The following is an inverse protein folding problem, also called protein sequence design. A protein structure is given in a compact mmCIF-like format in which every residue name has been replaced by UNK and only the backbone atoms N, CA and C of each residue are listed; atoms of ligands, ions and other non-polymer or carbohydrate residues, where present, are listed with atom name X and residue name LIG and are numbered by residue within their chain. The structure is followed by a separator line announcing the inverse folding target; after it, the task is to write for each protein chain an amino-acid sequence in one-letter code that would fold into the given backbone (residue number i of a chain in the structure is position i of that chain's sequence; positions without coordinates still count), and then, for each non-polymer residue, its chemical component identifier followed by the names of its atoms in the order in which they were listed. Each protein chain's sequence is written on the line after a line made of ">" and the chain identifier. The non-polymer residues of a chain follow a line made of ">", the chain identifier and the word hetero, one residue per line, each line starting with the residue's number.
data_IF_991999702115
#
_entry.id   IF_991999702115
#
_cell.length_a   1.000
_cell.length_b   1.000
_cell.length_c   1.000
_cell.angle_alpha   90.00
_cell.angle_beta   90.00
_cell.angle_gamma   90.00
#
_symmetry.space_group_name_H-M   'P 1'
#
loop_
_entity.id
_entity.type
_entity.pdbx_description
1 polymer ?
#
# COMPACT_ATOMS: atom_id res chain seq x y z
N UNK A 1 -2.69 20.79 -2.29
CA UNK A 1 -1.58 19.19 -2.30
C UNK A 1 -1.03 19.34 -3.76
N UNK A 2 0.00 19.09 -3.87
CA UNK A 2 0.71 19.13 -5.24
C UNK A 2 -0.25 18.06 -6.17
N UNK A 3 0.02 18.13 -7.59
CA UNK A 3 -0.85 17.17 -8.20
C UNK A 3 -0.11 16.15 -8.69
N UNK A 4 1.59 16.12 -8.91
CA UNK A 4 2.54 15.57 -9.08
C UNK A 4 2.31 14.59 -8.20
N UNK A 5 2.45 14.71 -6.82
CA UNK A 5 2.84 14.35 -5.33
C UNK A 5 1.57 13.48 -5.56
N UNK A 6 0.29 13.84 -5.84
CA UNK A 6 -0.95 12.83 -5.43
C UNK A 6 -1.22 11.55 -6.56
N UNK A 7 -0.91 11.75 -7.74
CA UNK A 7 -0.52 11.01 -8.43
C UNK A 7 0.57 9.91 -8.33
N UNK A 8 1.73 10.35 -7.85
CA UNK A 8 2.64 9.53 -7.45
C UNK A 8 2.14 8.56 -5.56
N UNK A 9 1.76 9.47 -4.89
CA UNK A 9 1.01 8.51 -3.99
C UNK A 9 -0.05 7.72 -4.64
N UNK A 10 -1.19 7.81 -4.95
CA UNK A 10 -1.73 6.87 -5.40
C UNK A 10 -1.58 5.74 -6.76
N UNK A 11 -0.02 6.08 -7.70
CA UNK A 11 0.49 4.64 -7.70
C UNK A 11 1.16 4.08 -7.13
N UNK A 12 1.80 4.18 -6.19
CA UNK A 12 2.43 3.35 -4.97
C UNK A 12 1.64 2.58 -4.47
N UNK A 13 0.55 3.04 -3.66
CA UNK A 13 -0.58 2.22 -3.11
C UNK A 13 -1.21 1.53 -3.71
N UNK A 14 -1.73 1.70 -5.13
CA UNK A 14 -1.83 0.62 -6.31
C UNK A 14 -0.92 -0.13 -6.25
N UNK A 15 0.21 -0.27 -6.08
CA UNK A 15 1.25 -1.09 -6.78
C UNK A 15 1.39 -2.03 -4.98
N UNK A 16 1.71 -1.46 -4.08
CA UNK A 16 1.46 -1.89 -3.12
C UNK A 16 0.47 -3.30 -2.88
N UNK A 17 -1.26 -2.29 -3.26
CA UNK A 17 -2.36 -3.25 -3.58
C UNK A 17 -2.22 -4.64 -3.94
N UNK A 18 -1.88 -4.70 -5.12
CA UNK A 18 -1.70 -5.81 -6.37
C UNK A 18 -0.45 -6.95 -5.78
N UNK A 19 0.57 -6.38 -5.40
CA UNK A 19 1.52 -7.07 -4.61
C UNK A 19 1.31 -7.94 -3.41
N UNK A 20 0.51 -7.20 -2.46
CA UNK A 20 -0.21 -7.86 -1.56
C UNK A 20 -1.62 -8.56 -1.97
N UNK A 21 -2.31 -8.06 -3.01
CA UNK A 21 -3.08 -9.62 -3.91
C UNK A 21 -2.52 -10.50 -4.66
N UNK A 22 -1.71 -10.68 -5.00
CA UNK A 22 -0.82 -11.77 -5.20
C UNK A 22 -0.04 -12.66 -4.13
N UNK A 23 0.58 -11.78 -3.08
CA UNK A 23 1.21 -12.63 -1.80
C UNK A 23 -0.11 -13.06 -1.68
N UNK A 24 -1.30 -12.93 -1.15
CA UNK A 24 -2.90 -13.11 -0.48
C UNK A 24 -3.22 -14.08 -1.30
N UNK A 25 -2.99 -14.36 -2.62
CA UNK A 25 -3.70 -15.01 -3.78
C UNK A 25 -5.44 -14.78 -3.55
N UNK A 26 -5.90 -13.47 -2.94
CA UNK A 26 -6.74 -13.11 -3.15
C UNK A 26 -7.26 -11.72 -2.95
N UNK A 27 -7.97 -10.74 -3.72
CA UNK A 27 -8.25 -9.23 -3.68
C UNK A 27 -8.39 -8.63 -1.97
N UNK A 28 -9.49 -9.57 -0.92
CA UNK A 28 -9.77 -9.69 0.30
C UNK A 28 -8.08 -9.02 0.98
N UNK A 29 -8.06 -7.36 1.61
CA UNK A 29 -6.82 -7.14 1.98
C UNK A 29 -6.54 -7.60 3.25
N UNK A 30 -7.38 -7.82 4.18
CA UNK A 30 -7.04 -8.48 5.53
C UNK A 30 -6.90 -10.21 5.07
N UNK A 31 -6.94 -10.51 4.10
CA UNK A 31 -7.01 -12.03 4.03
C UNK A 31 -4.91 -11.52 3.34
N UNK A 32 -5.05 -10.48 2.50
CA UNK A 32 -3.67 -10.09 2.10
C UNK A 32 -2.75 -9.74 3.15
N UNK A 33 -2.91 -9.12 3.67
CA UNK A 33 -2.36 -8.90 5.36
C UNK A 33 -2.07 -10.05 6.38
N UNK A 34 -3.10 -10.65 6.33
CA UNK A 34 -3.05 -12.02 6.87
C UNK A 34 -1.76 -12.60 6.81
N UNK A 35 -1.55 -13.66 5.15
CA UNK A 35 -0.36 -13.83 4.52
C UNK A 35 1.14 -13.19 4.40
N UNK A 36 1.24 -12.16 4.58
CA UNK A 36 2.13 -11.17 4.34
C UNK A 36 2.76 -10.37 5.55
N UNK A 37 2.10 -11.00 6.53
CA UNK A 37 2.69 -10.67 8.01
C UNK A 37 2.91 -12.98 8.26
N UNK A 38 2.36 -13.52 8.07
CA UNK A 38 2.79 -15.20 8.17
C UNK A 38 3.77 -14.78 7.27
N UNK A 39 4.04 -14.58 6.51
CA UNK A 39 5.17 -14.55 5.64
C UNK A 39 6.79 -14.10 6.00
N UNK A 40 6.47 -13.77 7.39
CA UNK A 40 7.38 -12.35 7.78
C UNK A 40 7.39 -11.06 6.50
N UNK A 41 6.28 -10.42 5.71
CA UNK A 41 7.36 -9.66 5.23
C UNK A 41 6.57 -8.24 5.65
N UNK A 42 5.64 -8.33 6.52
CA UNK A 42 5.21 -7.09 7.01
C UNK A 42 5.28 -7.31 8.73
N UNK A 43 5.56 -6.51 9.27
CA UNK A 43 4.87 -6.18 10.98
C UNK A 43 3.45 -5.65 11.25
N UNK A 44 2.94 -5.51 12.41
CA UNK A 44 1.63 -5.41 13.12
C UNK A 44 1.41 -3.82 12.71
N UNK A 45 2.35 -3.01 12.85
CA UNK A 45 2.77 -1.42 12.64
C UNK A 45 2.53 -1.25 11.38
N UNK A 46 3.36 -1.64 10.20
CA UNK A 46 3.00 -1.70 8.87
C UNK A 46 1.62 -2.26 8.27
N UNK A 47 1.34 -3.30 8.50
CA UNK A 47 -0.22 -3.38 8.46
C UNK A 47 -1.20 -2.49 9.11
N UNK A 48 -1.26 -1.77 10.01
CA UNK A 48 -2.00 -0.55 10.40
C UNK A 48 -1.93 -0.17 9.46
N UNK A 49 -0.53 1.32 9.33
CA UNK A 49 -0.56 2.09 8.61
C UNK A 49 -0.55 1.77 6.81
N UNK A 50 -0.38 0.69 6.35
CA UNK A 50 -0.65 0.16 5.00
C UNK A 50 -2.60 0.25 4.81
N UNK A 51 -3.31 -0.57 5.96
CA UNK A 51 -4.25 -0.02 5.89
C UNK A 51 -5.33 1.33 5.71
N UNK A 52 -4.38 2.53 6.44
CA UNK A 52 -4.73 3.61 6.30
C UNK A 52 -4.30 4.35 4.80
N UNK A 53 -3.05 3.71 3.78
CA UNK A 53 -3.00 4.61 3.14
C UNK A 53 -3.37 4.00 2.00
N UNK A 54 -4.13 2.60 1.91
CA UNK A 54 -4.44 1.93 0.84
C UNK A 54 -6.52 2.33 1.10
N UNK A 55 -6.79 2.88 2.58
CA UNK A 55 -8.39 3.43 2.55
C UNK A 55 -7.91 4.87 2.01
N UNK A 56 -7.23 5.20 2.44
CA UNK A 56 -6.55 6.73 1.27
C UNK A 56 -6.55 6.57 0.18
N UNK A 57 -6.23 5.77 -0.74
CA UNK A 57 -5.93 5.22 -2.29
C UNK A 57 -7.39 5.18 -2.34
N UNK A 58 -8.10 4.29 -1.77
CA UNK A 58 -9.51 3.78 -2.27
C UNK A 58 -11.03 5.23 -2.59
N UNK A 59 -10.76 6.23 -1.26
CA UNK A 59 -11.36 7.46 -0.80
C UNK A 59 -10.87 7.99 -2.22
N UNK A 60 -9.63 8.00 -2.38
CA UNK A 60 -9.08 9.06 -4.02
C UNK A 60 -10.08 8.43 -5.20
N UNK A 61 -10.03 7.24 -5.17
CA UNK A 61 -10.87 6.69 -6.36
C UNK A 61 -11.94 6.93 -6.83
N UNK A 62 -12.66 6.61 -5.56
CA UNK A 62 -14.04 6.54 -5.49
C UNK A 62 -14.65 8.77 -5.39
N UNK A 63 -13.84 9.33 -4.94
CA UNK A 63 -14.12 10.94 -4.75
C UNK A 63 -13.39 11.92 -4.96
N UNK A 64 -12.08 11.56 -6.16
CA UNK A 64 -11.14 12.54 -6.22
C UNK A 64 -10.43 13.26 -5.28
N UNK A 65 -10.69 12.85 -3.90
CA UNK A 65 -10.01 13.42 -2.68
C UNK A 65 -9.34 12.27 -2.08
N UNK A 66 -7.80 12.54 -1.69
CA UNK A 66 -7.28 12.16 -0.75
C UNK A 66 -7.75 12.50 0.87
N UNK A 67 -7.90 11.73 1.28
CA UNK A 67 -7.98 12.39 3.12
C UNK A 67 -7.31 12.57 3.96
N UNK A 68 -5.84 12.40 3.61
CA UNK A 68 -4.96 12.45 4.37
C UNK A 68 -3.79 13.51 3.72
N UNK A 69 -2.75 14.00 4.12
CA UNK A 69 -1.25 15.18 4.05
C UNK A 69 -0.54 14.28 3.42
N UNK A 70 -0.42 14.38 1.98
CA UNK A 70 0.55 13.33 1.18
C UNK A 70 1.92 14.09 1.26
N UNK A 71 2.82 13.61 1.86
CA UNK A 71 4.73 14.68 1.37
C UNK A 71 5.25 13.15 0.91
N UNK A 72 6.54 13.65 0.61
CA UNK A 72 7.42 12.83 0.16
C UNK A 72 8.15 11.52 0.77
N UNK A 73 7.94 11.45 1.74
CA UNK A 73 8.07 10.84 2.93
C UNK A 73 7.60 9.67 2.61
N UNK A 74 6.33 9.79 2.81
CA UNK A 74 4.56 9.04 2.20
C UNK A 74 5.34 8.32 1.35
N UNK A 75 5.86 8.98 0.30
CA UNK A 75 5.58 8.15 -0.82
C UNK A 75 6.84 7.37 -1.10
N UNK A 76 7.98 7.58 -0.84
CA UNK A 76 9.16 6.98 -0.47
C UNK A 76 8.90 5.68 0.67
N UNK A 77 8.13 5.71 1.76
CA UNK A 77 7.44 4.91 2.50
C UNK A 77 6.49 4.00 1.52
N UNK A 78 5.75 4.07 0.58
CA UNK A 78 5.28 3.23 -0.08
C UNK A 78 5.88 2.40 -1.06
N UNK A 79 7.18 3.38 -1.62
CA UNK A 79 8.10 2.57 -2.12
C UNK A 79 8.44 1.62 -1.77
N UNK A 80 9.32 1.79 -0.47
CA UNK A 80 9.89 0.65 0.05
C UNK A 80 8.81 -0.36 0.52
N UNK A 81 7.70 -0.24 0.88
CA UNK A 81 6.71 -1.14 0.92
C UNK A 81 6.44 -2.27 -0.77
N UNK A 82 6.60 -1.59 -1.30
CA UNK A 82 6.24 -2.31 -2.80
C UNK A 82 7.93 -2.76 -2.95
N UNK A 83 8.71 -2.84 -2.73
CA UNK A 83 10.15 -3.10 -2.86
C UNK A 83 9.73 -4.03 -1.92
N UNK A 84 9.60 -4.34 -0.56
CA UNK A 84 9.89 -5.54 0.21
C UNK A 84 8.90 -6.52 0.00
N UNK A 85 7.78 -5.80 -0.46
CA UNK A 85 6.44 -7.25 -0.91
C UNK A 85 7.21 -7.93 -2.32
N UNK A 86 7.47 -6.68 -3.02
CA UNK A 86 7.90 -7.59 -4.38
C UNK A 86 9.38 -8.70 -4.51
N UNK A 87 10.14 -8.17 -3.25
CA UNK A 87 11.23 -9.15 -2.93
C UNK A 87 10.79 -10.44 -2.40
N UNK A 88 10.16 -10.58 -1.26
CA UNK A 88 9.80 -11.60 -0.42
C UNK A 88 8.86 -12.46 -1.28
N UNK A 89 7.84 -11.50 -2.42
CA UNK A 89 7.36 -12.85 -3.21
C UNK A 89 7.59 -13.61 -4.56
N UNK A 90 9.40 -13.17 -4.43
CA UNK A 90 10.17 -13.85 -5.67
C UNK A 90 11.12 -15.11 -4.95
N UNK A 91 10.71 -15.06 -3.71
CA UNK A 91 11.45 -15.93 -3.18
C UNK A 91 11.09 -17.35 -2.46
#
# INVERSE_FOLDING_TARGET
>A
MDEVLRKRFVGQARLVRLLLWRIGNSTDLATCFCAAKQGGMLGDDDVRLLGELLGAEEACRANDAVPIEVDEVLVAKLQRYADKLNRADSA
#
